data_IF_473118768839
#
_entry.id   IF_473118768839
#
_cell.length_a   1.000
_cell.length_b   1.000
_cell.length_c   1.000
_cell.angle_alpha   90.00
_cell.angle_beta   90.00
_cell.angle_gamma   90.00
#
_symmetry.space_group_name_H-M   'P 1'
#
loop_
_entity.id
_entity.type
_entity.pdbx_description
1 polymer ?
#
# COMPACT_ATOMS: atom_id res chain seq x y z
N UNK A 1 -3.31 16.07 -7.99
CA UNK A 1 -2.22 16.68 -6.30
C UNK A 1 -1.04 15.95 -6.49
N UNK A 2 0.30 16.98 -6.89
CA UNK A 2 1.41 16.11 -6.96
C UNK A 2 2.17 16.19 -5.42
N UNK A 3 2.41 14.87 -5.08
CA UNK A 3 3.07 15.22 -3.70
C UNK A 3 4.50 15.63 -4.08
N UNK A 4 4.77 16.65 -3.28
CA UNK A 4 6.31 17.24 -3.01
C UNK A 4 7.50 16.52 -2.34
N UNK A 5 6.74 15.45 -1.95
CA UNK A 5 7.63 14.30 -1.25
C UNK A 5 8.56 13.22 -2.72
N UNK A 6 7.95 13.58 -3.45
CA UNK A 6 8.90 12.97 -4.47
C UNK A 6 9.55 13.38 -5.74
N UNK A 7 9.99 15.05 -6.04
CA UNK A 7 10.80 15.39 -6.28
C UNK A 7 11.91 15.22 -6.62
N UNK A 8 12.71 14.35 -5.61
CA UNK A 8 14.00 14.27 -6.01
C UNK A 8 13.98 12.47 -5.98
N UNK A 9 12.54 12.03 -6.30
CA UNK A 9 12.68 10.83 -6.71
C UNK A 9 12.37 10.18 -7.75
N UNK A 10 12.63 11.10 -9.29
CA UNK A 10 11.75 10.65 -10.40
C UNK A 10 12.54 9.95 -11.47
N UNK A 11 13.87 9.79 -11.04
CA UNK A 11 14.75 9.30 -11.74
C UNK A 11 14.95 7.21 -11.33
N UNK A 12 14.25 6.70 -9.92
CA UNK A 12 14.17 5.54 -9.36
C UNK A 12 13.78 4.79 -10.32
N UNK A 13 13.03 4.77 -11.03
CA UNK A 13 12.34 3.54 -11.77
C UNK A 13 12.66 3.06 -13.31
N UNK A 14 13.78 4.58 -13.76
CA UNK A 14 14.14 4.61 -15.11
C UNK A 14 15.85 4.47 -15.57
N UNK A 15 16.65 2.69 -15.40
CA UNK A 15 17.82 3.07 -15.42
C UNK A 15 17.89 3.79 -16.97
N UNK A 16 18.84 5.08 -16.30
CA UNK A 16 19.23 6.19 -17.20
C UNK A 16 18.60 7.49 -16.98
N UNK A 17 17.67 7.44 -16.09
CA UNK A 17 16.72 8.69 -15.60
C UNK A 17 15.76 8.60 -16.76
N UNK A 18 14.99 10.02 -16.55
CA UNK A 18 13.80 9.95 -17.50
C UNK A 18 14.36 10.26 -18.96
N UNK A 19 13.37 9.51 -20.05
CA UNK A 19 14.12 9.35 -21.53
C UNK A 19 13.35 11.17 -21.47
N UNK A 20 14.86 11.72 -22.95
CA UNK A 20 14.81 13.00 -23.25
C UNK A 20 13.52 12.76 -24.63
N UNK A 21 13.51 11.89 -25.07
CA UNK A 21 12.28 11.72 -26.48
C UNK A 21 10.57 11.86 -25.65
N UNK A 22 9.28 12.12 -26.10
CA UNK A 22 8.58 12.06 -25.74
C UNK A 22 8.33 10.64 -25.61
N UNK A 23 7.23 10.77 -24.41
CA UNK A 23 6.89 9.18 -24.56
C UNK A 23 5.50 9.31 -23.72
N UNK A 24 4.96 8.08 -23.97
CA UNK A 24 3.02 8.10 -23.36
C UNK A 24 2.83 6.81 -22.55
N UNK A 25 2.34 7.80 -21.49
CA UNK A 25 1.74 6.07 -20.12
C UNK A 25 0.37 6.39 -20.33
N UNK A 26 -0.12 5.06 -20.48
CA UNK A 26 -1.37 4.63 -21.23
C UNK A 26 -2.43 5.19 -19.50
N UNK A 27 -3.16 5.77 -19.64
CA UNK A 27 -4.34 5.99 -18.39
C UNK A 27 -5.15 5.02 -18.02
N UNK A 28 -5.12 5.18 -17.07
CA UNK A 28 -6.35 3.72 -16.51
C UNK A 28 -5.52 2.43 -15.88
N UNK A 29 -3.93 2.29 -16.74
CA UNK A 29 -3.27 0.71 -16.84
C UNK A 29 -2.37 0.96 -15.25
N UNK A 30 -2.25 0.25 -13.82
CA UNK A 30 -1.42 0.26 -13.31
C UNK A 30 0.18 -0.61 -13.88
N UNK A 31 0.84 -0.14 -12.86
CA UNK A 31 2.23 -0.48 -13.17
C UNK A 31 2.65 -1.46 -12.33
N UNK A 32 3.41 -2.75 -12.32
CA UNK A 32 4.33 -3.81 -11.59
C UNK A 32 5.56 -3.23 -11.41
N UNK A 33 5.85 -2.34 -10.29
CA UNK A 33 7.40 -2.23 -9.87
C UNK A 33 8.08 -2.94 -9.54
N UNK A 34 7.56 -4.40 -8.62
CA UNK A 34 8.24 -5.15 -8.35
C UNK A 34 7.55 -6.47 -8.28
N UNK A 35 8.04 -7.66 -8.76
CA UNK A 35 7.65 -9.16 -9.23
C UNK A 35 7.39 -9.78 -7.58
N UNK A 36 6.57 -10.00 -7.13
CA UNK A 36 6.65 -11.17 -5.91
C UNK A 36 5.29 -12.34 -6.17
N UNK A 37 5.12 -12.94 -5.13
CA UNK A 37 4.56 -14.06 -4.71
C UNK A 37 3.98 -14.46 -3.56
N UNK A 38 3.83 -13.54 -2.11
CA UNK A 38 3.67 -13.74 -1.14
C UNK A 38 2.44 -13.03 -1.13
N UNK A 39 2.66 -12.16 -1.28
CA UNK A 39 1.60 -10.75 -0.50
C UNK A 39 1.65 -9.73 -1.76
N UNK A 40 0.25 -9.35 -2.54
CA UNK A 40 0.54 -8.20 -3.48
C UNK A 40 -0.29 -7.07 -2.62
N UNK A 41 1.05 -5.74 -2.82
CA UNK A 41 0.37 -4.30 -2.36
C UNK A 41 0.87 -3.26 -3.47
N UNK A 42 -0.78 -2.92 -3.67
CA UNK A 42 -1.06 -1.72 -4.13
C UNK A 42 -1.08 -0.47 -3.61
N UNK A 43 -0.55 0.59 -4.08
CA UNK A 43 0.10 1.89 -3.96
C UNK A 43 -0.38 2.78 -5.17
N UNK A 44 -0.97 3.83 -4.09
CA UNK A 44 -1.46 5.29 -4.90
C UNK A 44 -0.60 5.97 -3.99
N UNK A 45 0.50 6.81 -5.51
CA UNK A 45 1.07 7.81 -4.93
C UNK A 45 2.50 7.43 -4.24
N UNK A 46 3.02 8.91 -3.07
CA UNK A 46 3.90 8.78 -2.23
C UNK A 46 4.33 7.26 -1.79
N UNK A 47 2.76 6.83 -1.81
CA UNK A 47 3.54 5.09 -0.81
C UNK A 47 4.33 3.94 -1.36
N UNK A 48 4.32 4.05 -2.70
CA UNK A 48 5.01 3.41 -3.36
C UNK A 48 6.35 3.28 -3.05
N UNK A 49 6.96 4.58 -2.76
CA UNK A 49 8.71 4.65 -2.01
C UNK A 49 8.19 3.74 -0.63
N UNK A 50 7.36 3.96 0.05
CA UNK A 50 7.43 3.29 1.35
C UNK A 50 6.86 1.79 1.00
N UNK A 51 6.29 1.32 0.21
CA UNK A 51 6.26 -0.25 0.35
C UNK A 51 7.22 -0.85 -0.28
N UNK A 52 8.17 -0.15 -1.30
CA UNK A 52 9.05 -0.64 -1.83
C UNK A 52 10.34 -0.99 -0.67
N UNK A 53 10.18 0.19 0.13
CA UNK A 53 11.09 -0.02 1.65
C UNK A 53 10.57 -1.45 2.55
N UNK A 54 9.00 -1.52 3.00
CA UNK A 54 8.51 -2.59 2.85
C UNK A 54 8.92 -3.84 2.34
N UNK A 55 8.90 -4.00 1.22
CA UNK A 55 9.14 -4.82 0.57
C UNK A 55 10.44 -5.45 0.38
N UNK A 56 11.35 -4.55 1.01
CA UNK A 56 12.94 -5.24 0.62
C UNK A 56 13.15 -5.88 2.18
N UNK A 57 12.28 -4.96 3.13
CA UNK A 57 12.24 -5.68 4.86
C UNK A 57 11.63 -6.73 5.10
N UNK A 58 10.70 -7.01 4.39
CA UNK A 58 10.05 -8.23 4.10
C UNK A 58 10.73 -9.60 3.56
N UNK A 59 11.59 -9.39 2.14
CA UNK A 59 12.08 -10.26 1.63
C UNK A 59 13.74 -10.82 2.88
N UNK A 60 14.57 -9.25 3.16
CA UNK A 60 15.44 -9.68 3.67
C UNK A 60 15.14 -10.44 5.19
N UNK A 61 14.05 -10.05 5.94
CA UNK A 61 13.91 -10.41 7.71
C UNK A 61 12.79 -11.81 7.33
N UNK A 62 12.43 -11.85 6.50
CA UNK A 62 11.22 -12.91 6.33
C UNK A 62 10.45 -13.87 5.45
N UNK A 63 11.98 -13.57 4.36
CA UNK A 63 11.71 -14.31 3.10
C UNK A 63 10.25 -14.24 2.70
N UNK A 64 9.84 -13.45 2.58
CA UNK A 64 8.47 -12.64 2.09
C UNK A 64 8.61 -12.19 1.03
N UNK A 65 8.12 -12.56 -0.14
CA UNK A 65 8.32 -12.07 -1.92
C UNK A 65 7.57 -11.10 -2.17
N UNK A 66 6.72 -9.67 -1.94
CA UNK A 66 5.85 -8.77 -1.96
C UNK A 66 6.15 -8.65 -2.99
N UNK A 67 4.74 -8.70 -4.20
CA UNK A 67 4.10 -7.77 -5.96
C UNK A 67 4.01 -6.32 -5.24
N UNK A 68 4.30 -5.36 -5.97
CA UNK A 68 4.59 -3.99 -5.84
C UNK A 68 3.77 -3.27 -7.19
N UNK A 69 2.45 -2.91 -6.77
CA UNK A 69 2.07 -2.28 -7.81
C UNK A 69 1.32 -0.81 -7.64
N UNK A 70 1.66 -0.13 -8.58
CA UNK A 70 1.74 1.41 -8.39
C UNK A 70 0.66 1.53 -9.17
N UNK A 71 -0.66 1.97 -8.92
CA UNK A 71 -2.10 2.26 -9.31
C UNK A 71 -1.42 3.42 -10.50
N UNK A 72 -0.78 4.35 -10.41
CA UNK A 72 -0.97 5.55 -11.28
C UNK A 72 -2.33 6.15 -11.80
N UNK A 73 -3.21 5.93 -11.77
CA UNK A 73 -4.96 6.11 -12.37
C UNK A 73 -5.77 5.75 -11.11
N UNK A 74 -6.62 6.39 -10.47
CA UNK A 74 -7.66 6.23 -9.85
C UNK A 74 -9.30 6.04 -11.09
N UNK A 75 -9.40 7.16 -11.64
CA UNK A 75 -10.60 6.54 -12.81
C UNK A 75 -9.94 7.34 -13.97
N UNK A 76 -10.15 6.34 -14.79
CA UNK A 76 -10.29 5.00 -14.96
C UNK A 76 -9.46 4.62 -14.26
N UNK A 77 -9.53 3.16 -13.49
CA UNK A 77 -8.25 2.00 -13.40
C UNK A 77 -8.46 0.71 -13.76
N UNK A 78 -7.98 0.20 -14.67
CA UNK A 78 -7.76 -1.21 -15.07
C UNK A 78 -7.65 -2.64 -13.92
N UNK A 79 -8.64 -3.04 -13.64
CA UNK A 79 -7.83 -4.36 -12.41
C UNK A 79 -7.78 -5.38 -12.75
N UNK A 80 -6.96 -5.60 -14.38
CA UNK A 80 -6.95 -7.05 -14.61
C UNK A 80 -5.32 -7.51 -13.85
N UNK A 81 -4.57 -6.31 -13.81
CA UNK A 81 -3.24 -6.87 -13.35
C UNK A 81 -3.04 -7.20 -11.77
N UNK A 82 -4.35 -6.05 -11.22
CA UNK A 82 -4.17 -6.67 -9.67
C UNK A 82 -5.13 -8.01 -9.33
N UNK A 83 -6.07 -8.05 -10.25
CA UNK A 83 -6.81 -9.25 -10.06
C UNK A 83 -5.81 -10.59 -10.50
N UNK A 84 -5.20 -10.57 -11.43
CA UNK A 84 -3.68 -11.43 -11.95
C UNK A 84 -2.79 -11.52 -10.49
N UNK A 85 -2.49 -10.57 -10.16
CA UNK A 85 -1.86 -10.63 -8.97
C UNK A 85 -1.79 -10.99 -7.87
N UNK A 86 -3.38 -10.86 -7.34
CA UNK A 86 -4.04 -11.46 -6.18
C UNK A 86 -4.40 -13.00 -6.19
N UNK A 87 -4.72 -13.33 -7.27
CA UNK A 87 -4.64 -14.57 -7.69
C UNK A 87 -3.33 -15.59 -7.42
N UNK A 88 -2.34 -14.55 -7.86
CA UNK A 88 -0.85 -15.20 -7.68
C UNK A 88 -0.74 -15.07 -6.37
N UNK A 89 -0.88 -14.48 -5.34
CA UNK A 89 -0.24 -14.47 -4.18
C UNK A 89 -1.14 -14.54 -2.85
N UNK A 90 -2.39 -14.49 -2.99
CA UNK A 90 -3.58 -14.48 -1.99
C UNK A 90 -4.50 -13.90 -1.46
N UNK A 91 -3.23 -12.46 -1.09
CA UNK A 91 -3.26 -11.46 -0.21
C UNK A 91 -2.89 -10.34 -0.72
N UNK A 92 -4.13 -8.71 -0.32
CA UNK A 92 -3.07 -7.83 -0.75
C UNK A 92 -3.44 -6.44 0.08
N UNK A 93 -2.44 -5.83 0.46
CA UNK A 93 -2.63 -4.55 0.86
C UNK A 93 -2.43 -3.33 0.03
N UNK A 94 -3.42 -2.22 0.45
CA UNK A 94 -3.66 -1.51 -0.36
C UNK A 94 -2.80 -0.04 0.51
N UNK A 95 -2.25 0.45 -0.51
CA UNK A 95 -1.78 1.95 0.71
C UNK A 95 -2.03 3.54 -0.52
N UNK A 96 -1.96 4.80 0.20
CA UNK A 96 -2.25 5.68 0.17
C UNK A 96 -1.54 6.88 1.38
N UNK A 97 -1.29 7.82 1.10
CA UNK A 97 -1.44 8.95 1.38
C UNK A 97 -2.77 9.99 2.24
N UNK A 98 -3.76 9.42 1.50
CA UNK A 98 -5.07 9.75 2.06
C UNK A 98 -5.35 9.49 3.32
N UNK A 99 -6.05 9.96 4.31
CA UNK A 99 -6.30 9.76 5.34
C UNK A 99 -7.50 8.28 5.13
N UNK A 100 -7.04 7.37 5.86
CA UNK A 100 -7.51 5.97 5.61
C UNK A 100 -9.56 6.00 5.62
N UNK A 101 -10.19 6.46 6.78
CA UNK A 101 -11.09 6.87 6.24
C UNK A 101 -12.12 7.67 5.01
N UNK A 102 -12.61 6.57 4.57
CA UNK A 102 -13.49 7.34 3.66
C UNK A 102 -12.71 7.67 2.26
N UNK A 103 -11.52 7.28 2.00
CA UNK A 103 -10.44 7.06 0.96
C UNK A 103 -10.78 6.32 -0.55
N UNK A 104 -10.53 6.28 -1.55
CA UNK A 104 -11.00 5.68 -2.75
C UNK A 104 -10.16 4.12 -2.71
N UNK A 105 -9.41 3.82 -1.36
CA UNK A 105 -8.49 2.70 -1.14
C UNK A 105 -9.69 2.09 -0.49
N UNK A 106 -10.93 2.19 -0.02
CA UNK A 106 -12.52 1.45 0.26
C UNK A 106 -12.64 1.19 -0.89
N UNK A 107 -13.17 1.57 -2.12
CA UNK A 107 -13.74 1.70 -2.94
C UNK A 107 -13.00 0.24 -4.04
N UNK A 108 -11.42 0.78 -3.85
CA UNK A 108 -10.58 -0.57 -4.85
C UNK A 108 -10.59 -1.71 -3.92
N UNK A 109 -10.93 -1.39 -2.12
CA UNK A 109 -10.88 -2.90 -1.34
C UNK A 109 -11.91 -3.36 -1.96
N UNK A 110 -13.43 -3.11 -1.81
CA UNK A 110 -14.58 -3.41 -2.03
C UNK A 110 -14.51 -4.31 -3.42
N UNK A 111 -13.97 -3.61 -4.30
CA UNK A 111 -13.88 -3.73 -5.69
C UNK A 111 -13.33 -5.19 -5.72
N UNK A 112 -12.12 -5.21 -5.45
CA UNK A 112 -11.30 -6.35 -5.71
C UNK A 112 -11.62 -7.52 -4.61
N UNK A 113 -12.19 -7.32 -3.57
CA UNK A 113 -12.79 -8.50 -2.23
C UNK A 113 -14.43 -9.26 -3.51
N UNK A 114 -15.11 -8.16 -3.77
CA UNK A 114 -15.91 -9.16 -4.94
C UNK A 114 -15.25 -9.62 -6.43
N UNK A 115 -14.11 -9.22 -6.77
CA UNK A 115 -14.07 -9.44 -7.57
C UNK A 115 -12.81 -10.81 -7.84
N UNK A 116 -12.35 -10.73 -6.89
CA UNK A 116 -11.41 -12.15 -6.14
C UNK A 116 -11.78 -12.68 -4.89
N UNK A 117 -12.80 -12.82 -4.42
CA UNK A 117 -13.47 -13.32 -3.65
C UNK A 117 -13.01 -15.20 -2.62
N UNK A 118 -12.76 -15.90 -4.23
CA UNK A 118 -12.25 -16.79 -4.42
C UNK A 118 -10.97 -17.25 -3.81
N UNK A 119 -10.10 -16.22 -4.03
CA UNK A 119 -8.74 -16.43 -4.33
C UNK A 119 -7.89 -15.94 -2.76
N UNK A 120 -9.18 -15.07 -2.38
CA UNK A 120 -8.12 -14.25 -0.99
C UNK A 120 -8.02 -15.06 0.37
N UNK A 121 -7.10 -15.27 0.40
CA UNK A 121 -6.48 -16.24 2.09
C UNK A 121 -6.96 -15.12 3.46
N UNK A 122 -6.57 -14.33 2.66
CA UNK A 122 -6.91 -13.01 4.08
C UNK A 122 -7.76 -11.65 3.63
N UNK A 123 -8.56 -10.87 4.42
CA UNK A 123 -9.66 -9.72 4.01
C UNK A 123 -8.19 -8.94 3.40
N UNK A 124 -8.55 -7.73 2.14
CA UNK A 124 -7.57 -7.12 1.56
C UNK A 124 -7.84 -6.07 2.92
N UNK A 125 -6.34 -5.33 3.23
CA UNK A 125 -5.58 -4.61 4.23
C UNK A 125 -5.40 -3.23 3.42
N UNK A 126 -6.04 -2.26 4.14
CA UNK A 126 -5.73 -0.85 4.01
C UNK A 126 -5.01 -0.23 5.28
N UNK A 127 -3.63 0.26 4.38
CA UNK A 127 -2.61 1.20 5.63
C UNK A 127 -3.00 2.72 4.67
N UNK A 128 -3.74 3.98 4.98
CA UNK A 128 -3.57 4.96 4.99
C UNK A 128 -3.17 5.88 5.72
N UNK A 129 -3.10 7.27 5.74
CA UNK A 129 -3.00 8.25 6.89
C UNK A 129 -3.93 8.07 7.79
N UNK A 130 -3.65 8.76 8.99
CA UNK A 130 -4.03 8.88 10.50
C UNK A 130 -5.52 9.76 9.93
N UNK A 131 -6.72 9.17 10.63
CA UNK A 131 -8.01 9.70 10.42
C UNK A 131 -7.91 11.11 11.47
N UNK A 132 -6.77 12.19 11.31
CA UNK A 132 -6.93 13.60 11.48
C UNK A 132 -6.79 14.16 10.38
N UNK A 133 -6.98 16.02 10.44
CA UNK A 133 -6.67 17.25 9.74
C UNK A 133 -5.18 16.67 9.72
N UNK A 134 -4.45 17.27 8.26
CA UNK A 134 -2.80 16.88 8.52
C UNK A 134 -2.33 17.90 9.08
N UNK A 135 -1.37 17.16 9.79
CA UNK A 135 -0.69 17.94 10.74
C UNK A 135 0.82 19.05 10.28
N UNK A 136 1.24 19.81 11.06
CA UNK A 136 2.39 20.06 10.59
C UNK A 136 3.63 19.24 10.31
N UNK A 137 4.50 19.63 9.83
CA UNK A 137 5.69 19.10 9.17
C UNK A 137 6.19 17.87 10.32
N UNK A 138 6.38 18.45 11.23
CA UNK A 138 7.21 17.74 12.36
C UNK A 138 6.66 16.22 12.95
N UNK A 139 5.03 16.22 12.40
CA UNK A 139 4.29 15.21 12.92
C UNK A 139 4.28 14.42 11.63
N UNK A 140 5.39 14.82 10.89
CA UNK A 140 4.61 13.74 9.02
C UNK A 140 4.99 12.65 9.01
N UNK A 141 6.09 12.05 10.07
CA UNK A 141 5.93 10.25 10.63
C UNK A 141 5.27 9.67 11.36
N UNK A 142 4.27 10.40 11.81
CA UNK A 142 3.45 9.81 13.06
C UNK A 142 1.80 10.07 12.20
N UNK A 143 1.60 11.08 11.05
CA UNK A 143 0.90 10.72 10.59
C UNK A 143 0.60 10.34 9.31
N UNK A 144 1.77 10.01 8.07
CA UNK A 144 1.50 9.10 7.19
C UNK A 144 1.85 7.76 6.87
N UNK A 145 1.83 6.85 6.35
CA UNK A 145 2.23 5.68 6.27
C UNK A 145 3.40 5.83 6.21
N UNK A 146 4.09 5.16 7.35
CA UNK A 146 5.67 4.15 6.98
C UNK A 146 5.58 2.67 6.68
N UNK A 147 6.99 2.49 6.31
CA UNK A 147 7.22 1.13 6.15
C UNK A 147 7.01 0.07 6.67
N UNK A 148 7.58 0.56 8.21
CA UNK A 148 7.14 -0.20 9.76
C UNK A 148 5.34 -0.37 9.51
N UNK A 149 4.75 0.74 9.24
CA UNK A 149 3.32 0.30 8.96
C UNK A 149 2.75 -0.49 8.16
N UNK A 150 2.97 -1.25 6.98
CA UNK A 150 2.88 -2.09 6.52
C UNK A 150 3.24 -3.06 6.85
N UNK A 151 4.75 -3.33 7.28
CA UNK A 151 4.65 -4.64 8.26
C UNK A 151 4.04 -4.89 9.20
N UNK A 152 3.49 -4.15 10.20
CA UNK A 152 2.44 -3.79 10.95
C UNK A 152 0.78 -4.56 10.61
N UNK A 153 0.71 -4.19 10.00
CA UNK A 153 -0.68 -4.38 9.18
C UNK A 153 -0.85 -5.80 8.66
N UNK A 154 0.34 -5.99 7.57
CA UNK A 154 0.73 -7.67 7.47
C UNK A 154 0.82 -8.43 8.81
N UNK A 155 1.53 -8.27 9.68
CA UNK A 155 1.69 -9.10 10.99
C UNK A 155 0.25 -9.02 11.72
N UNK A 156 -0.58 -8.31 12.01
CA UNK A 156 -1.61 -8.27 12.26
C UNK A 156 -2.94 -8.67 11.80
N UNK A 157 -2.63 -8.55 10.30
CA UNK A 157 -4.27 -8.59 9.36
C UNK A 157 -3.82 -10.05 8.33
N UNK A 158 -3.17 -10.09 7.93
CA UNK A 158 -2.31 -11.03 6.76
C UNK A 158 -2.05 -12.20 7.05
N UNK A 159 -0.78 -12.04 7.72
CA UNK A 159 -0.03 -13.14 8.35
C UNK A 159 0.99 -12.87 8.74
N UNK A 160 0.93 -13.91 10.37
CA UNK A 160 2.20 -13.57 11.11
C UNK A 160 4.06 -13.42 10.99
N UNK A 161 4.48 -12.35 10.62
CA UNK A 161 6.01 -11.93 10.90
C UNK A 161 6.01 -12.62 12.17
N UNK A 162 7.06 -13.94 11.97
CA UNK A 162 8.00 -14.48 13.19
C UNK A 162 9.08 -14.05 13.61
N UNK A 163 8.48 -12.95 14.64
CA UNK A 163 9.68 -12.39 15.62
C UNK A 163 9.55 -10.70 15.62
N UNK A 164 8.74 -10.52 14.65
CA UNK A 164 7.99 -9.08 14.40
C UNK A 164 7.88 -8.36 15.59
N UNK A 165 8.25 -7.23 16.11
CA UNK A 165 7.72 -6.80 16.76
C UNK A 165 6.92 -5.00 16.03
N UNK A 166 6.21 -4.64 16.58
CA UNK A 166 5.16 -4.03 15.99
C UNK A 166 5.20 -2.40 16.27
N UNK A 167 5.40 -1.60 15.61
CA UNK A 167 5.65 -0.11 16.33
C UNK A 167 4.94 0.30 17.24
N UNK A 168 5.51 0.79 17.84
CA UNK A 168 4.86 1.91 19.16
C UNK A 168 3.73 2.91 18.93
N UNK A 169 2.65 2.48 19.39
CA UNK A 169 1.70 3.60 18.84
C UNK A 169 0.70 3.36 17.48
N UNK A 170 1.57 1.89 16.83
CA UNK A 170 0.89 1.84 16.12
C UNK A 170 0.19 0.26 16.21
N UNK A 171 -1.67 0.32 15.85
CA UNK A 171 -2.47 -0.85 16.19
C UNK A 171 -3.11 -1.10 15.23
N UNK A 172 -2.70 -2.23 14.06
CA UNK A 172 -4.09 -2.81 13.40
C UNK A 172 -5.23 -3.79 13.82
N UNK A 173 -5.26 -4.02 15.11
CA UNK A 173 -5.70 -5.16 15.71
C UNK A 173 -6.87 -5.12 15.71
N UNK A 174 -8.14 -6.22 16.02
CA UNK A 174 -9.80 -5.95 15.67
C UNK A 174 -9.76 -5.04 17.09
N UNK A 175 -9.49 -5.59 18.34
CA UNK A 175 -9.85 -4.97 19.49
C UNK A 175 -9.61 -3.31 19.45
N UNK A 176 -8.46 -2.92 19.05
CA UNK A 176 -7.80 -1.22 18.48
C UNK A 176 -8.77 -0.85 17.75
N UNK A 177 -8.79 -1.29 16.73
CA UNK A 177 -10.68 -0.78 16.07
C UNK A 177 -11.87 -0.65 16.28
N UNK A 178 -12.20 -1.73 16.92
CA UNK A 178 -13.05 -1.46 17.96
C UNK A 178 -13.21 -0.31 19.11
N UNK A 179 -12.21 -0.33 19.85
CA UNK A 179 -11.74 0.95 20.95
C UNK A 179 -11.85 2.54 20.42
N UNK A 180 -11.23 2.62 18.72
CA UNK A 180 -11.04 3.65 18.12
C UNK A 180 -12.65 4.27 17.87
N UNK A 181 -13.54 2.72 16.58
CA UNK A 181 -15.03 3.39 16.42
C UNK A 181 -15.79 3.99 17.31
N UNK A 182 -15.22 3.09 18.56
CA UNK A 182 -16.57 3.41 19.74
C UNK A 182 -16.22 5.01 19.80
N UNK A 183 -14.79 5.21 19.83
CA UNK A 183 -14.67 6.74 19.95
C UNK A 183 -14.61 7.76 19.21
N UNK A 184 -15.10 7.45 17.83
CA UNK A 184 -15.37 8.61 16.81
C UNK A 184 -14.13 7.99 16.44
N UNK A 185 -13.04 8.01 16.59
CA UNK A 185 -11.38 7.54 16.24
C UNK A 185 -11.32 7.12 14.82
#
# INVERSE_FOLDING_TARGET
>A
FESQRIYDKGEEFHQGGVPKESYEIEIGEPDIKKEGKDITILTIGVTLYKALEAAKILEEKYGISAEIIDARSLVPFNYEKVIESVKKTGKILLASDACQRGSFLNDLAENISEMAFDYLDAPPVIVGAKNWITPAYEFDHEFFPQASWFLDAINEKIMPLKGHVNTPNVNYTTNERLRISKKGV
#
